data_IF_569840475570
#
_entry.id   IF_569840475570
#
_cell.length_a   1.000
_cell.length_b   1.000
_cell.length_c   1.000
_cell.angle_alpha   90.00
_cell.angle_beta   90.00
_cell.angle_gamma   90.00
#
_symmetry.space_group_name_H-M   'P 1'
#
loop_
_entity.id
_entity.type
_entity.pdbx_description
1 polymer ?
#
# COMPACT_ATOMS: atom_id res chain seq x y z
N UNK A 1 -7.75 -0.68 9.17
CA UNK A 1 -7.17 -1.26 7.31
C UNK A 1 -7.57 -2.62 7.41
N UNK A 2 -7.58 -3.45 5.92
CA UNK A 2 -8.16 -4.85 5.87
C UNK A 2 -6.70 -5.80 5.56
N UNK A 3 -5.92 -6.01 6.08
CA UNK A 3 -4.75 -7.13 5.70
C UNK A 3 -4.95 -8.64 6.38
N UNK A 4 -5.72 -8.74 6.79
CA UNK A 4 -5.64 -10.22 7.89
C UNK A 4 -7.27 -10.68 7.60
N UNK A 5 -7.84 -11.77 7.67
CA UNK A 5 -8.83 -13.01 7.56
C UNK A 5 -9.38 -13.40 6.00
N UNK A 6 -7.85 -13.44 5.20
CA UNK A 6 -8.06 -13.82 3.97
C UNK A 6 -8.11 -12.39 2.77
N UNK A 7 -8.32 -11.54 3.55
CA UNK A 7 -9.06 -10.14 3.23
C UNK A 7 -8.25 -9.60 1.90
N UNK A 8 -7.36 -10.10 1.85
CA UNK A 8 -6.37 -9.83 0.44
C UNK A 8 -6.06 -10.27 -0.50
N UNK A 9 -7.16 -12.11 -0.47
CA UNK A 9 -7.68 -12.83 -1.75
C UNK A 9 -8.96 -12.80 -1.96
N UNK A 10 -9.86 -11.68 -1.51
CA UNK A 10 -11.38 -11.97 -1.55
C UNK A 10 -11.82 -11.62 -2.85
N UNK A 11 -12.43 -12.17 -3.28
CA UNK A 11 -12.88 -11.86 -4.77
C UNK A 11 -12.90 -10.63 -5.43
N UNK A 12 -13.68 -9.54 -4.80
CA UNK A 12 -13.32 -8.67 -5.49
C UNK A 12 -12.38 -7.75 -5.66
N UNK A 13 -11.72 -7.83 -4.18
CA UNK A 13 -9.68 -7.78 -4.50
C UNK A 13 -9.37 -7.77 -5.56
N UNK A 14 -9.65 -9.23 -6.55
CA UNK A 14 -8.98 -10.07 -7.26
C UNK A 14 -9.67 -8.95 -8.10
N UNK A 15 -10.76 -8.67 -8.50
CA UNK A 15 -11.24 -8.64 -9.66
C UNK A 15 -10.90 -7.06 -10.18
N UNK A 16 -10.97 -5.92 -8.61
CA UNK A 16 -10.16 -4.37 -9.10
C UNK A 16 -8.72 -5.06 -9.41
N UNK A 17 -8.11 -5.89 -9.07
CA UNK A 17 -6.66 -6.34 -9.33
C UNK A 17 -6.75 -6.52 -11.17
N UNK A 18 -7.65 -7.28 -11.46
CA UNK A 18 -7.81 -7.57 -12.53
C UNK A 18 -8.22 -6.73 -14.01
N UNK A 19 -9.12 -5.58 -13.40
CA UNK A 19 -9.61 -4.72 -14.30
C UNK A 19 -8.61 -4.26 -15.24
N UNK A 20 -8.99 -3.72 -16.66
CA UNK A 20 -8.21 -3.53 -17.83
C UNK A 20 -7.80 -2.36 -17.72
N UNK A 21 -8.31 -1.13 -17.16
CA UNK A 21 -7.90 -0.05 -16.73
C UNK A 21 -6.80 0.13 -15.52
N UNK A 22 -7.33 -0.75 -15.00
CA UNK A 22 -6.23 -0.83 -13.87
C UNK A 22 -4.82 -1.57 -14.36
N UNK A 23 -5.15 -2.39 -14.60
CA UNK A 23 -3.50 -3.02 -15.41
C UNK A 23 -2.64 -2.17 -16.37
N UNK A 24 -3.97 -1.20 -16.88
CA UNK A 24 -3.12 -0.45 -18.39
C UNK A 24 -2.55 0.64 -17.79
N UNK A 25 -2.67 1.09 -16.73
CA UNK A 25 -2.30 2.73 -15.63
C UNK A 25 -0.51 2.16 -15.42
N UNK A 26 -0.74 0.95 -14.77
CA UNK A 26 0.69 0.09 -15.00
C UNK A 26 1.32 -0.43 -15.66
N UNK A 27 0.88 -0.80 -16.89
CA UNK A 27 1.61 -1.24 -18.17
C UNK A 27 2.37 0.16 -19.20
N UNK A 28 1.45 0.95 -18.70
CA UNK A 28 1.99 2.62 -19.43
C UNK A 28 3.29 2.83 -18.82
N UNK A 29 3.45 3.38 -17.02
CA UNK A 29 4.10 3.55 -16.17
C UNK A 29 5.13 2.89 -16.36
N UNK A 30 5.14 1.54 -16.58
CA UNK A 30 6.61 0.55 -17.02
C UNK A 30 7.12 -0.14 -18.30
N UNK A 31 6.12 0.44 -19.35
CA UNK A 31 6.49 0.37 -20.66
C UNK A 31 6.54 -0.98 -21.05
N UNK A 32 5.53 -2.05 -20.22
CA UNK A 32 5.22 -3.45 -20.65
C UNK A 32 3.97 -3.94 -19.84
N UNK A 33 3.52 -5.23 -20.34
CA UNK A 33 2.38 -5.91 -20.08
C UNK A 33 2.68 -6.98 -19.14
N UNK A 34 4.23 -6.96 -18.75
CA UNK A 34 4.22 -8.68 -17.92
C UNK A 34 4.92 -7.90 -16.74
N UNK A 35 3.29 -7.79 -15.69
CA UNK A 35 3.38 -7.23 -14.54
C UNK A 35 2.91 -8.28 -13.68
N UNK A 36 3.44 -7.73 -12.11
CA UNK A 36 3.19 -8.62 -11.48
C UNK A 36 2.80 -7.73 -10.05
N UNK A 37 1.94 -7.75 -9.53
CA UNK A 37 0.55 -7.33 -8.67
C UNK A 37 0.93 -7.60 -6.58
N UNK A 38 0.91 -6.38 -6.39
CA UNK A 38 1.30 -7.31 -4.57
C UNK A 38 0.03 -7.37 -3.82
N UNK A 39 0.29 -8.36 -3.06
CA UNK A 39 -1.49 -8.90 -2.31
C UNK A 39 -1.21 -8.25 -1.06
N UNK A 40 -1.54 -6.58 -1.63
CA UNK A 40 -1.84 -5.68 -0.31
C UNK A 40 -3.30 -5.70 -0.03
N UNK A 41 -3.83 -4.83 0.90
CA UNK A 41 -5.43 -4.71 1.51
C UNK A 41 -5.76 -3.76 0.80
N UNK A 42 -6.73 -3.94 1.39
CA UNK A 42 -7.78 -2.52 1.64
C UNK A 42 -7.96 -2.07 2.57
N UNK A 43 -9.04 -0.79 2.25
CA UNK A 43 -9.65 0.42 3.72
C UNK A 43 -10.92 0.23 3.75
N UNK A 44 -11.79 0.18 4.64
CA UNK A 44 -13.26 0.70 4.47
C UNK A 44 -12.90 1.15 6.10
N UNK A 45 -13.42 2.61 5.96
CA UNK A 45 -13.36 2.68 7.02
C UNK A 45 -14.24 4.19 7.54
N UNK A 46 -14.99 3.77 8.70
CA UNK A 46 -16.14 4.37 9.27
C UNK A 46 -16.20 5.84 9.86
N UNK A 47 -17.20 6.58 9.81
CA UNK A 47 -16.90 8.33 9.97
C UNK A 47 -17.51 8.17 11.63
N UNK A 48 -17.19 9.37 12.45
CA UNK A 48 -17.15 9.18 13.43
C UNK A 48 -17.26 8.34 14.58
N UNK A 49 -16.03 7.71 14.40
CA UNK A 49 -15.89 6.07 15.40
C UNK A 49 -14.53 7.04 16.42
N UNK A 50 -15.31 7.01 17.52
CA UNK A 50 -14.83 7.68 18.71
C UNK A 50 -13.81 6.69 19.58
N UNK A 51 -13.56 5.60 19.08
CA UNK A 51 -13.19 4.42 20.00
C UNK A 51 -11.69 4.09 19.25
N UNK A 52 -11.19 5.17 18.12
CA UNK A 52 -9.84 5.15 17.68
C UNK A 52 -8.91 6.61 17.84
N UNK A 53 -7.73 6.03 18.63
CA UNK A 53 -6.23 6.94 18.92
C UNK A 53 -6.15 6.80 17.69
N UNK A 54 -5.86 8.52 17.04
CA UNK A 54 -4.78 8.22 15.45
C UNK A 54 -4.30 9.69 15.15
N UNK A 55 -2.90 9.51 15.31
CA UNK A 55 -2.11 11.15 14.95
C UNK A 55 -1.70 10.67 13.39
N UNK A 56 -1.01 12.23 12.75
CA UNK A 56 -0.47 11.86 11.75
C UNK A 56 0.85 11.25 11.65
N UNK A 57 1.42 10.27 11.25
CA UNK A 57 2.76 9.87 10.77
C UNK A 57 3.26 9.45 9.76
N UNK A 58 3.50 10.86 9.23
CA UNK A 58 4.10 11.25 7.53
C UNK A 58 5.14 10.50 7.36
N UNK A 59 5.22 9.58 6.14
CA UNK A 59 6.55 8.39 5.91
C UNK A 59 6.89 7.88 4.49
N UNK A 60 7.23 7.58 4.32
CA UNK A 60 7.73 7.32 2.70
C UNK A 60 8.26 5.63 3.20
N UNK A 61 8.08 5.02 1.70
CA UNK A 61 8.00 3.61 1.72
C UNK A 61 9.17 3.01 0.57
N UNK A 62 9.83 3.80 0.49
CA UNK A 62 11.59 3.35 -0.49
C UNK A 62 12.81 3.43 0.66
N UNK A 63 12.97 2.78 1.10
CA UNK A 63 14.59 2.39 1.69
C UNK A 63 15.45 3.85 1.07
N UNK A 64 16.12 4.11 1.93
CA UNK A 64 16.92 5.56 1.71
C UNK A 64 18.54 5.13 0.78
N UNK A 65 18.36 3.76 1.01
CA UNK A 65 19.62 3.15 0.72
C UNK A 65 19.69 2.96 -1.14
N UNK A 66 17.80 2.95 -1.43
CA UNK A 66 17.99 2.68 -2.80
C UNK A 66 17.51 4.22 -3.80
N UNK A 67 18.17 4.11 -5.04
CA UNK A 67 18.23 5.06 -5.40
C UNK A 67 17.13 4.98 -6.67
N UNK A 68 16.96 6.61 -7.29
CA UNK A 68 15.49 6.66 -7.91
C UNK A 68 14.51 5.90 -7.79
N UNK A 69 13.60 5.99 -8.94
CA UNK A 69 12.33 5.39 -8.40
C UNK A 69 12.23 3.55 -8.32
N UNK A 70 11.38 2.93 -7.56
CA UNK A 70 11.81 1.78 -7.61
C UNK A 70 10.43 1.16 -7.53
N UNK A 71 9.12 1.71 -6.84
CA UNK A 71 8.00 1.50 -6.72
C UNK A 71 7.17 3.17 -7.03
N UNK A 72 6.23 2.31 -7.51
CA UNK A 72 4.69 3.21 -7.54
C UNK A 72 3.49 2.49 -7.19
N UNK A 73 3.01 3.04 -5.94
CA UNK A 73 2.22 2.58 -5.13
C UNK A 73 0.65 3.49 -5.65
N UNK A 74 -0.22 2.34 -6.13
CA UNK A 74 -1.42 2.93 -6.09
C UNK A 74 -2.74 2.68 -5.44
N UNK A 75 -3.65 3.51 -5.45
CA UNK A 75 -4.94 3.88 -4.73
C UNK A 75 -5.89 3.47 -5.84
N UNK A 76 -6.79 2.55 -5.72
CA UNK A 76 -8.34 2.64 -6.20
C UNK A 76 -9.18 2.64 -5.24
N UNK A 77 -9.75 3.85 -6.06
CA UNK A 77 -11.12 4.34 -5.23
C UNK A 77 -12.69 3.48 -5.31
N UNK A 78 -13.06 3.54 -4.30
CA UNK A 78 -14.34 2.42 -4.65
C UNK A 78 -15.85 3.58 -4.33
N UNK A 79 -15.20 4.15 -3.32
CA UNK A 79 -17.03 5.05 -2.92
C UNK A 79 -16.44 6.54 -2.93
N UNK A 80 -17.38 7.77 -2.90
CA UNK A 80 -16.97 8.68 -3.03
C UNK A 80 -15.91 9.42 -1.79
N UNK A 81 -15.10 10.33 -2.40
CA UNK A 81 -14.14 10.65 -1.21
C UNK A 81 -13.97 12.38 -1.13
N UNK A 82 -15.04 13.19 -0.75
CA UNK A 82 -14.61 14.28 -0.76
C UNK A 82 -13.52 14.81 0.45
N UNK A 83 -13.13 16.02 0.30
CA UNK A 83 -12.11 16.87 1.62
C UNK A 83 -12.18 16.13 2.72
N UNK A 84 -13.04 15.97 3.38
CA UNK A 84 -13.24 15.60 4.77
C UNK A 84 -13.68 14.30 5.18
N UNK A 85 -13.60 13.43 4.12
CA UNK A 85 -13.93 11.59 4.30
C UNK A 85 -12.65 11.25 4.13
N UNK A 86 -11.82 11.19 5.01
CA UNK A 86 -10.36 11.01 5.15
C UNK A 86 -9.42 10.43 3.92
N UNK A 87 -8.65 9.33 4.16
CA UNK A 87 -8.58 9.37 2.69
C UNK A 87 -6.58 9.61 2.82
N UNK A 88 -6.09 9.69 1.49
CA UNK A 88 -4.60 9.82 1.66
C UNK A 88 -4.22 11.32 0.92
N UNK A 89 -2.95 11.83 2.58
CA UNK A 89 -2.49 12.66 2.29
C UNK A 89 -1.07 12.79 1.55
N UNK A 90 -0.81 13.12 0.30
CA UNK A 90 0.60 13.11 -0.42
C UNK A 90 0.97 14.18 -0.51
N UNK A 91 2.40 14.77 0.03
CA UNK A 91 3.18 15.76 -0.02
C UNK A 91 4.05 16.04 -1.49
N UNK A 92 3.53 16.60 -2.39
CA UNK A 92 3.70 16.95 -3.75
C UNK A 92 5.19 17.72 -3.52
N UNK A 93 5.80 17.30 -4.80
CA UNK A 93 7.29 17.34 -4.84
C UNK A 93 8.24 16.63 -4.06
N UNK A 94 8.17 16.04 -2.93
CA UNK A 94 8.59 15.21 -2.13
C UNK A 94 9.40 14.49 -2.42
N UNK A 95 8.93 13.43 -3.43
CA UNK A 95 10.01 12.68 -3.76
C UNK A 95 10.89 13.28 -4.84
N UNK A 96 11.04 14.47 -5.16
CA UNK A 96 12.19 15.07 -6.27
C UNK A 96 13.16 15.41 -5.00
N UNK A 97 13.19 16.00 -3.70
CA UNK A 97 13.80 15.68 -2.58
C UNK A 97 14.56 14.41 -2.07
N UNK A 98 13.73 13.38 -2.44
CA UNK A 98 14.43 12.55 -1.38
C UNK A 98 16.02 12.36 -1.16
N UNK A 99 16.52 12.10 -2.43
CA UNK A 99 17.97 11.75 -2.79
C UNK A 99 19.13 13.08 -1.70
N UNK A 100 18.19 14.06 -2.12
CA UNK A 100 18.69 15.16 -0.80
C UNK A 100 18.83 15.66 0.56
N UNK A 101 17.37 14.83 0.74
CA UNK A 101 17.31 14.74 2.10
C UNK A 101 17.63 13.71 2.58
N UNK A 102 17.99 12.28 2.09
CA UNK A 102 18.79 11.35 2.42
C UNK A 102 20.19 11.40 2.43
N UNK A 103 20.85 12.47 1.53
CA UNK A 103 22.15 12.94 1.62
C UNK A 103 23.11 12.62 3.24
N UNK A 104 22.11 13.25 4.33
CA UNK A 104 22.95 13.28 5.39
C UNK A 104 21.94 12.00 6.10
N UNK A 105 22.32 11.60 7.33
CA UNK A 105 21.61 11.00 8.38
C UNK A 105 20.81 11.59 8.85
N UNK A 106 19.32 10.77 8.91
CA UNK A 106 18.47 11.59 9.69
C UNK A 106 17.71 10.43 10.32
N UNK A 107 17.25 10.89 12.03
CA UNK A 107 16.68 9.52 12.78
C UNK A 107 15.07 9.89 12.01
N UNK A 108 14.83 8.65 12.17
CA UNK A 108 13.32 8.63 11.81
C UNK A 108 12.59 8.71 13.25
N UNK A 109 10.99 9.43 12.89
CA UNK A 109 10.26 9.00 14.28
C UNK A 109 10.01 8.36 14.95
N UNK A 110 9.51 8.29 16.23
CA UNK A 110 8.69 6.76 16.62
C UNK A 110 7.48 7.00 16.19
N UNK A 111 6.46 6.24 16.29
CA UNK A 111 5.35 5.53 16.10
C UNK A 111 4.48 4.65 16.81
N UNK A 112 3.52 4.92 16.87
CA UNK A 112 2.86 3.26 18.14
C UNK A 112 2.47 2.34 17.09
N UNK A 113 2.10 2.60 15.76
CA UNK A 113 1.83 1.82 14.79
C UNK A 113 2.73 1.24 13.42
N UNK A 114 4.24 1.78 14.49
CA UNK A 114 5.29 1.15 13.15
C UNK A 114 5.32 -0.32 13.97
N UNK A 115 6.01 -1.08 12.50
CA UNK A 115 6.25 -2.68 13.01
C UNK A 115 7.49 -2.49 13.56
N UNK A 116 7.51 -3.44 14.17
CA UNK A 116 8.74 -3.72 15.26
C UNK A 116 10.25 -4.14 15.14
N UNK A 117 10.89 -3.11 15.47
CA UNK A 117 12.13 -3.21 15.25
C UNK A 117 12.95 -4.39 14.56
N UNK A 118 12.41 -5.26 15.67
CA UNK A 118 13.20 -7.03 15.14
C UNK A 118 12.66 -7.33 13.42
N UNK A 119 11.62 -6.87 12.87
CA UNK A 119 11.35 -7.07 11.65
C UNK A 119 12.32 -6.71 10.27
N UNK A 120 13.29 -5.61 10.73
CA UNK A 120 14.53 -4.97 10.14
C UNK A 120 14.08 -4.73 8.88
N UNK A 121 12.62 -3.58 9.21
CA UNK A 121 11.51 -3.26 7.89
C UNK A 121 12.56 -1.55 7.40
N UNK A 122 13.18 -2.51 6.36
CA UNK A 122 13.95 -1.07 5.23
C UNK A 122 12.81 -0.39 4.59
N UNK A 123 12.03 -0.44 4.58
CA UNK A 123 10.83 -0.05 3.67
C UNK A 123 10.16 1.22 4.02
N UNK A 124 10.38 2.01 5.57
CA UNK A 124 9.20 2.69 6.02
C UNK A 124 10.65 3.59 6.79
N UNK A 125 9.93 5.05 6.36
CA UNK A 125 11.26 6.16 7.20
C UNK A 125 10.08 6.85 7.64
N UNK A 126 9.47 7.47 9.11
CA UNK A 126 8.69 8.14 9.60
C UNK A 126 9.68 9.74 9.92
N UNK A 127 8.79 10.32 9.39
CA UNK A 127 9.09 11.80 9.06
C UNK A 127 8.74 12.46 10.19
N UNK A 128 10.02 13.11 11.48
CA UNK A 128 10.08 14.09 12.09
C UNK A 128 9.24 15.23 12.04
N UNK A 129 8.38 16.41 12.50
CA UNK A 129 7.91 17.56 12.18
C UNK A 129 9.08 18.54 11.72
N UNK A 130 9.91 18.86 12.22
CA UNK A 130 11.57 19.46 11.65
C UNK A 130 11.45 18.40 9.77
N UNK A 131 11.52 17.39 9.93
CA UNK A 131 11.53 17.01 8.65
C UNK A 131 10.83 17.57 7.46
N UNK A 132 9.36 17.57 7.77
CA UNK A 132 8.08 18.02 7.08
C UNK A 132 7.95 19.52 6.80
N UNK A 133 8.77 20.08 7.81
CA UNK A 133 9.05 21.78 7.45
C UNK A 133 10.43 21.63 6.73
N UNK A 134 11.62 21.34 6.57
CA UNK A 134 12.17 21.18 5.49
C UNK A 134 11.84 20.71 3.97
N UNK A 135 11.04 20.12 3.81
CA UNK A 135 10.26 19.99 2.40
C UNK A 135 9.77 21.25 2.38
N UNK A 136 8.49 21.54 3.01
CA UNK A 136 7.37 22.46 3.40
C UNK A 136 8.37 23.87 2.64
N UNK A 137 9.43 24.19 3.06
CA UNK A 137 10.19 25.81 2.87
C UNK A 137 11.22 25.23 1.42
N UNK A 138 11.16 24.09 0.87
CA UNK A 138 11.67 23.94 -0.13
C UNK A 138 9.91 23.89 -1.23
N UNK A 139 9.34 24.37 -0.63
CA UNK A 139 7.85 24.37 -1.87
C UNK A 139 7.30 22.88 -1.88
N UNK A 140 7.75 22.10 -1.16
CA UNK A 140 6.77 21.22 -1.05
C UNK A 140 5.41 21.02 -0.38
N UNK A 141 4.32 20.71 -1.27
CA UNK A 141 2.78 20.48 -0.06
C UNK A 141 1.93 19.64 0.22
N UNK A 142 1.91 19.72 1.48
CA UNK A 142 0.62 18.43 1.94
C UNK A 142 -0.57 18.58 1.15
N UNK A 143 -0.89 17.63 0.40
CA UNK A 143 -2.29 17.50 -0.59
C UNK A 143 -3.49 16.43 0.32
N UNK A 144 -3.92 16.67 0.45
CA UNK A 144 -5.55 15.74 0.78
C UNK A 144 -5.88 15.27 -0.86
N UNK A 145 -5.77 14.38 -1.09
CA UNK A 145 -6.12 13.75 -2.58
C UNK A 145 -7.90 13.28 -2.02
N UNK A 146 -8.67 13.74 -3.26
CA UNK A 146 -10.07 13.51 -3.37
C UNK A 146 -10.34 12.95 -3.98
N UNK A 147 -10.88 11.80 -4.41
CA UNK A 147 -11.93 10.69 -5.31
C UNK A 147 -13.11 10.38 -5.43
N UNK A 148 -13.41 10.56 -7.09
CA UNK A 148 -14.53 9.81 -7.27
C UNK A 148 -14.44 8.39 -7.25
N UNK A 149 -15.90 7.19 -7.23
CA UNK A 149 -15.22 5.96 -7.57
C UNK A 149 -15.04 6.15 -8.91
N UNK A 150 -14.17 4.78 -8.80
CA UNK A 150 -13.77 4.49 -9.99
C UNK A 150 -12.10 5.34 -10.37
N UNK A 151 -12.27 6.31 -9.36
CA UNK A 151 -10.53 6.63 -9.52
C UNK A 151 -9.56 6.23 -9.08
N UNK A 152 -8.41 6.48 -9.51
CA UNK A 152 -6.96 5.69 -9.29
C UNK A 152 -5.73 7.07 -9.23
N UNK A 153 -5.62 6.11 -8.07
CA UNK A 153 -4.12 7.88 -7.75
C UNK A 153 -2.99 6.63 -7.81
N UNK A 154 -2.09 7.11 -8.23
CA UNK A 154 -0.35 6.57 -8.23
C UNK A 154 0.35 7.75 -7.20
N UNK A 155 1.48 7.37 -6.72
CA UNK A 155 2.38 8.07 -6.29
C UNK A 155 3.85 6.97 -5.87
N UNK A 156 4.80 7.87 -6.49
CA UNK A 156 6.27 7.26 -6.34
C UNK A 156 6.30 6.88 -4.56
N UNK A 157 6.90 5.46 -4.48
CA UNK A 157 6.92 5.07 -2.68
C UNK A 157 8.23 6.09 -2.42
N UNK A 158 8.79 6.84 -2.70
CA UNK A 158 9.68 7.89 -1.92
C UNK A 158 9.01 9.56 -1.98
N UNK A 159 7.88 9.75 -2.60
CA UNK A 159 6.54 10.35 -1.90
C UNK A 159 6.47 10.33 0.02
N UNK A 160 6.29 11.59 0.53
CA UNK A 160 6.00 11.42 1.70
C UNK A 160 4.54 11.02 2.03
N UNK A 161 3.46 10.84 2.49
CA UNK A 161 2.15 10.17 2.72
C UNK A 161 2.02 9.76 3.92
N UNK A 162 1.01 9.82 4.03
CA UNK A 162 -0.04 9.23 5.26
C UNK A 162 -1.42 8.73 4.98
N UNK A 163 -1.84 8.34 5.69
CA UNK A 163 -3.73 8.52 5.74
C UNK A 163 -4.11 9.28 6.56
N UNK A 164 -5.45 9.61 6.38
CA UNK A 164 -6.46 10.61 7.45
C UNK A 164 -7.57 10.09 7.63
N UNK A 165 -8.05 10.56 8.86
CA UNK A 165 -9.67 9.81 9.58
C UNK A 165 -10.86 10.47 8.75
N UNK A 166 -11.53 9.65 8.00
CA UNK A 166 -13.02 10.72 8.00
C UNK A 166 -12.91 11.51 9.02
N UNK A 167 -13.77 12.90 8.86
CA UNK A 167 -14.44 13.95 9.81
C UNK A 167 -15.56 14.52 8.93
N UNK A 168 -16.07 13.66 7.85
CA UNK A 168 -17.43 13.77 7.19
C UNK A 168 -18.12 12.12 7.23
N UNK A 169 -19.65 12.39 6.74
CA UNK A 169 -20.34 11.04 7.05
C UNK A 169 -20.01 10.23 6.35
N UNK A 170 -19.19 9.90 5.20
CA UNK A 170 -19.17 9.50 4.45
C UNK A 170 -18.12 8.14 4.41
N UNK A 171 -18.60 6.34 4.41
CA UNK A 171 -18.06 5.35 4.32
C UNK A 171 -16.17 5.60 3.44
N UNK A 172 -15.46 5.89 3.91
CA UNK A 172 -14.11 5.55 2.83
C UNK A 172 -14.15 3.77 2.79
N UNK A 173 -13.90 3.82 1.19
CA UNK A 173 -13.89 2.54 0.70
C UNK A 173 -12.46 2.76 -0.10
N UNK A 174 -11.53 1.88 -0.12
CA UNK A 174 -10.28 2.23 -1.25
C UNK A 174 -9.69 0.89 -0.98
N UNK A 175 -8.72 0.46 -2.36
CA UNK A 175 -8.10 -0.32 -2.41
C UNK A 175 -6.51 -0.24 -2.93
N UNK A 176 -5.68 -1.33 -2.56
CA UNK A 176 -3.80 -0.58 -2.78
C UNK A 176 -3.50 -1.52 -3.24
N UNK A 177 -3.21 -0.49 -4.38
CA UNK A 177 -2.61 -1.55 -5.53
C UNK A 177 -1.59 -1.38 -6.57
N UNK A 178 -0.16 -2.03 -6.07
CA UNK A 178 0.89 -2.16 -7.06
C UNK A 178 1.42 -2.89 -7.95
N UNK A 179 1.57 -2.56 -9.01
CA UNK A 179 2.28 -3.66 -9.66
C UNK A 179 3.80 -3.19 -9.96
N UNK A 180 4.21 -4.14 -10.45
CA UNK A 180 5.92 -4.05 -10.92
C UNK A 180 5.93 -4.96 -12.19
N UNK A 181 7.11 -4.59 -13.29
CA UNK A 181 7.29 -5.93 -14.28
C UNK A 181 7.68 -7.12 -13.40
N UNK A 182 7.83 -7.85 -14.08
CA UNK A 182 7.97 -9.46 -13.81
C UNK A 182 9.62 -9.81 -13.75
N UNK A 183 10.59 -9.20 -14.58
CA UNK A 183 11.52 -9.35 -14.75
C UNK A 183 12.33 -8.52 -13.44
N UNK A 184 11.69 -7.57 -12.71
CA UNK A 184 12.00 -7.24 -11.54
C UNK A 184 12.46 -8.18 -10.24
N UNK A 185 11.71 -9.41 -10.45
CA UNK A 185 10.92 -9.85 -9.33
C UNK A 185 12.87 -11.12 -9.57
N UNK A 186 13.25 -11.62 -8.49
CA UNK A 186 13.88 -12.87 -8.39
C UNK A 186 13.64 -13.98 -8.17
N UNK A 187 13.67 -15.04 -9.32
CA UNK A 187 13.03 -16.96 -8.84
C UNK A 187 12.43 -16.91 -7.37
N UNK A 188 13.64 -16.40 -6.65
CA UNK A 188 13.18 -16.64 -4.95
C UNK A 188 11.33 -15.75 -4.43
N UNK A 189 11.88 -14.85 -5.21
CA UNK A 189 10.63 -13.60 -5.25
C UNK A 189 9.34 -14.21 -5.44
N UNK A 190 9.32 -14.62 -6.85
CA UNK A 190 8.19 -15.58 -7.61
C UNK A 190 7.54 -16.75 -6.67
N UNK A 191 8.75 -17.59 -5.96
CA UNK A 191 8.46 -18.72 -5.68
C UNK A 191 7.52 -18.92 -3.92
N UNK A 192 8.52 -17.86 -3.18
CA UNK A 192 7.57 -17.21 -2.30
C UNK A 192 6.26 -16.65 -2.64
N UNK A 193 5.46 -15.72 -3.37
CA UNK A 193 4.37 -14.79 -4.07
C UNK A 193 3.73 -16.27 -4.33
N UNK A 194 3.58 -16.92 -4.91
CA UNK A 194 3.49 -18.74 -5.32
C UNK A 194 2.93 -19.08 -3.85
N UNK A 195 3.67 -19.13 -3.21
CA UNK A 195 3.21 -20.01 -1.69
C UNK A 195 2.30 -18.86 -0.92
N UNK A 196 2.64 -17.67 -1.10
CA UNK A 196 1.20 -16.65 -0.40
C UNK A 196 0.34 -16.67 -1.17
N UNK A 197 0.32 -16.60 -2.70
CA UNK A 197 -1.02 -17.18 -3.12
C UNK A 197 -1.64 -18.48 -3.10
N UNK A 198 -1.49 -19.30 -2.87
CA UNK A 198 -1.57 -20.61 -2.33
C UNK A 198 -2.08 -20.68 -1.23
N UNK A 199 -1.53 -19.51 -0.19
CA UNK A 199 -2.04 -19.68 1.68
C UNK A 199 -2.85 -18.49 1.82
N UNK A 200 -3.67 -17.64 0.90
CA UNK A 200 -4.05 -16.82 0.47
C UNK A 200 -3.50 -15.55 1.53
N UNK A 201 -2.32 -15.67 1.80
CA UNK A 201 -1.27 -14.64 2.46
C UNK A 201 -1.40 -13.30 1.97
N UNK A 202 -1.56 -12.32 2.72
CA UNK A 202 -1.26 -10.98 2.00
C UNK A 202 0.35 -10.61 2.01
N UNK A 203 0.71 -9.94 1.36
CA UNK A 203 2.11 -9.21 1.71
C UNK A 203 2.45 -7.96 1.67
N UNK A 204 3.58 -7.01 1.91
CA UNK A 204 3.31 -5.65 1.66
C UNK A 204 3.10 -5.08 -0.04
N UNK A 205 3.07 -3.75 -0.11
CA UNK A 205 3.20 -3.06 -0.97
C UNK A 205 3.97 -3.39 -2.25
N UNK A 206 5.36 -3.99 -1.76
CA UNK A 206 5.95 -4.51 -3.15
C UNK A 206 5.80 -5.14 -3.64
N UNK A 207 5.56 -5.78 -4.89
CA UNK A 207 5.38 -7.15 -5.97
C UNK A 207 6.42 -7.83 -6.01
N UNK A 208 7.68 -7.33 -6.23
CA UNK A 208 8.68 -8.25 -6.84
C UNK A 208 9.80 -8.21 -5.42
N UNK A 209 10.19 -7.54 -4.44
CA UNK A 209 11.13 -7.78 -3.51
C UNK A 209 10.09 -7.27 -2.12
N UNK A 210 11.25 -7.72 -0.99
CA UNK A 210 10.81 -7.45 0.21
C UNK A 210 9.40 -7.78 0.91
N UNK A 211 9.02 -8.58 0.35
CA UNK A 211 8.23 -9.25 0.57
C UNK A 211 7.81 -9.94 1.87
N UNK A 212 6.77 -9.07 2.69
CA UNK A 212 6.95 -9.50 4.14
C UNK A 212 5.68 -9.98 4.00
N UNK A 213 5.71 -11.50 4.84
CA UNK A 213 4.22 -11.96 4.62
C UNK A 213 3.42 -11.68 6.05
N UNK A 214 2.25 -11.64 5.82
CA UNK A 214 1.57 -11.18 6.91
C UNK A 214 1.25 -12.75 7.98
N UNK A 215 1.78 -12.62 9.17
CA UNK A 215 1.74 -13.55 9.80
C UNK A 215 1.19 -13.52 10.98
N UNK A 216 0.69 -12.43 11.14
CA UNK A 216 -0.35 -11.45 12.68
C UNK A 216 -1.63 -12.11 12.46
N UNK A 217 -2.32 -12.57 13.74
CA UNK A 217 -3.47 -12.81 14.07
C UNK A 217 -4.56 -11.54 14.09
N UNK A 218 -5.66 -11.58 13.47
CA UNK A 218 -6.44 -10.14 13.81
C UNK A 218 -6.77 -10.23 15.52
N UNK A 219 -7.23 -9.07 15.84
CA UNK A 219 -6.82 -9.07 17.35
C UNK A 219 -8.36 -8.28 17.68
N UNK A 220 -9.04 -8.46 18.83
CA UNK A 220 -10.78 -7.88 19.14
C UNK A 220 -9.93 -7.65 20.67
N UNK A 221 -9.23 -6.25 20.98
CA UNK A 221 -8.85 -6.31 22.18
C UNK A 221 -7.44 -7.05 22.29
N UNK A 222 -7.02 -7.82 23.47
CA UNK A 222 -6.25 -8.68 23.91
C UNK A 222 -6.33 -9.83 23.71
N UNK A 223 -7.20 -10.24 23.31
CA UNK A 223 -7.82 -11.65 22.95
C UNK A 223 -8.03 -11.90 21.02
N UNK A 224 -7.57 -12.83 20.60
CA UNK A 224 -7.56 -13.54 18.85
C UNK A 224 -9.16 -13.18 18.71
N UNK A 225 -9.38 -12.83 17.36
CA UNK A 225 -10.72 -12.23 16.73
C UNK A 225 -10.90 -14.10 16.75
N UNK A 226 -12.49 -14.15 17.07
CA UNK A 226 -13.06 -15.51 16.87
C UNK A 226 -13.74 -15.49 15.54
N UNK A 227 -13.74 -14.61 14.95
CA UNK A 227 -14.04 -14.43 13.03
C UNK A 227 -12.89 -14.36 12.18
N UNK A 228 -11.42 -15.01 13.04
CA UNK A 228 -10.29 -15.42 12.01
C UNK A 228 -10.50 -16.26 10.81
N UNK A 229 -10.10 -15.94 9.76
CA UNK A 229 -10.13 -16.72 8.87
C UNK A 229 -8.71 -16.93 8.08
N UNK A 230 -8.47 -18.32 7.27
CA UNK A 230 -7.18 -18.75 6.83
C UNK A 230 -7.52 -18.48 5.03
N UNK A 231 -8.58 -18.21 4.70
CA UNK A 231 -8.99 -17.90 3.45
C UNK A 231 -9.93 -17.07 3.66
N UNK A 232 -10.26 -16.41 2.02
CA UNK A 232 -11.21 -15.60 1.25
C UNK A 232 -12.66 -15.45 2.01
N UNK A 233 -13.57 -14.89 2.48
CA UNK A 233 -15.29 -15.83 2.36
C UNK A 233 -15.73 -15.67 0.76
N UNK A 234 -15.30 -14.79 -0.16
CA UNK A 234 -15.72 -15.25 -1.36
C UNK A 234 -14.48 -15.70 -2.21
N UNK A 235 -14.19 -16.88 -2.53
CA UNK A 235 -13.06 -17.21 -3.11
C UNK A 235 -13.25 -16.86 -4.32
N UNK A 236 -11.65 -15.88 -5.28
CA UNK A 236 -11.74 -15.38 -6.30
C UNK A 236 -11.81 -16.86 -7.53
N UNK A 237 -12.52 -16.39 -8.57
CA UNK A 237 -12.34 -17.48 -9.77
C UNK A 237 -10.73 -17.22 -10.55
N UNK A 238 -10.10 -18.20 -10.47
CA UNK A 238 -8.45 -18.53 -10.79
C UNK A 238 -9.00 -18.29 -12.36
N UNK A 239 -8.02 -17.44 -13.09
CA UNK A 239 -8.07 -17.17 -14.68
C UNK A 239 -6.56 -17.18 -14.49
N UNK A 240 -6.16 -17.21 -15.93
CA UNK A 240 -4.86 -16.88 -16.56
C UNK A 240 -4.37 -15.88 -16.66
N UNK A 241 -5.38 -14.40 -16.52
CA UNK A 241 -4.76 -13.44 -15.96
C UNK A 241 -3.81 -13.36 -14.51
N UNK A 242 -4.81 -13.61 -13.74
CA UNK A 242 -4.63 -13.49 -12.38
C UNK A 242 -3.44 -14.62 -11.64
N UNK A 243 -3.03 -15.76 -12.40
CA UNK A 243 -1.92 -16.44 -13.16
C UNK A 243 -0.82 -15.89 -13.04
N UNK A 244 -0.96 -14.92 -14.40
CA UNK A 244 0.60 -14.16 -14.75
C UNK A 244 0.46 -12.89 -13.57
N UNK A 245 -0.57 -12.15 -13.18
CA UNK A 245 -0.48 -11.20 -12.47
C UNK A 245 0.38 -11.34 -10.65
N UNK A 246 -0.05 -12.62 -10.45
CA UNK A 246 0.42 -13.48 -9.16
C UNK A 246 1.97 -13.69 -9.22
N UNK A 247 2.61 -13.92 -11.06
CA UNK A 247 4.23 -14.54 -11.22
C UNK A 247 4.01 -15.92 -11.46
N UNK A 248 2.72 -16.90 -11.73
CA UNK A 248 2.84 -17.96 -12.36
C UNK A 248 2.83 -18.83 -13.06
N UNK A 249 2.01 -18.32 -13.89
CA UNK A 249 2.14 -18.34 -15.45
C UNK A 249 2.85 -17.16 -16.17
N UNK A 250 3.50 -17.77 -17.45
CA UNK A 250 4.02 -16.77 -18.05
C UNK A 250 3.37 -15.69 -18.91
N UNK A 251 4.08 -14.94 -20.09
CA UNK A 251 2.77 -13.26 -20.13
C UNK A 251 2.72 -14.29 -21.90
#
# INVERSE_FOLDING_TARGET
MYFLYGATHENFVWEARMEQGVIDVFSELWETDELIVAFDGFNVSFPNRTDINWSPWPHCDQSPKRKGMQAVQGLLNFATNGPDDGGLILMKGSANLFDEFFASQHQAADHEDAPPPELEWEDLFLFKEEHVRWFTDRGCELTKISLDPGDMVLWDSRTMHYACLPKGNNIRHAQYICMTPKSFATSDALDLRKRCFEEYRGTTHWPHRNIHITSMKPMRGEVACPKDRDEPFEKPVITDRMLRLVGVKDY
#
